data_IF_201396896331
#
_entry.id   IF_201396896331
#
_cell.length_a   1.000
_cell.length_b   1.000
_cell.length_c   1.000
_cell.angle_alpha   90.00
_cell.angle_beta   90.00
_cell.angle_gamma   90.00
#
_symmetry.space_group_name_H-M   'P 1'
#
loop_
_entity.id
_entity.type
_entity.pdbx_description
1 polymer ?
#
# COMPACT_ATOMS: atom_id res chain seq x y z
N UNK A 1 1.33 -22.67 -2.18
CA UNK A 1 0.03 -22.61 -3.12
C UNK A 1 0.70 -22.73 -4.60
N UNK A 2 1.20 -21.74 -4.82
CA UNK A 2 1.53 -21.66 -6.45
C UNK A 2 3.15 -23.02 -7.04
N UNK A 3 3.70 -22.98 -6.34
CA UNK A 3 4.93 -24.11 -6.16
C UNK A 3 4.56 -25.42 -6.43
N UNK A 4 3.63 -25.57 -5.12
CA UNK A 4 2.93 -27.17 -5.06
C UNK A 4 1.75 -27.30 -6.09
N UNK A 5 1.28 -26.46 -7.03
CA UNK A 5 0.16 -26.13 -7.91
C UNK A 5 0.71 -26.79 -9.11
N UNK A 6 2.09 -26.29 -9.38
CA UNK A 6 2.64 -26.07 -10.75
C UNK A 6 4.05 -27.29 -11.06
N UNK A 7 4.20 -27.48 -9.59
CA UNK A 7 5.20 -28.82 -9.44
C UNK A 7 6.70 -28.30 -9.74
N UNK A 8 6.68 -26.89 -9.27
CA UNK A 8 8.14 -25.81 -9.55
C UNK A 8 8.84 -25.56 -8.47
N UNK A 9 10.34 -25.78 -8.15
CA UNK A 9 10.91 -25.24 -7.05
C UNK A 9 10.66 -23.84 -6.78
N UNK A 10 10.71 -23.10 -7.55
CA UNK A 10 11.20 -21.82 -6.99
C UNK A 10 10.23 -20.92 -8.17
N UNK A 11 9.63 -19.69 -7.40
CA UNK A 11 8.80 -18.28 -8.66
C UNK A 11 9.29 -17.32 -8.89
N UNK A 12 9.03 -16.72 -10.06
CA UNK A 12 9.69 -15.35 -10.28
C UNK A 12 8.68 -14.47 -9.12
N UNK A 13 8.62 -13.03 -8.93
CA UNK A 13 7.71 -12.52 -8.53
C UNK A 13 8.01 -11.29 -8.91
N UNK A 14 7.14 -10.25 -9.01
CA UNK A 14 6.94 -8.72 -9.50
C UNK A 14 5.74 -7.67 -8.24
N UNK A 15 6.54 -7.43 -7.82
CA UNK A 15 5.88 -6.21 -7.56
C UNK A 15 5.50 -4.76 -8.06
N UNK A 16 4.19 -3.66 -7.95
CA UNK A 16 4.53 -2.84 -8.49
C UNK A 16 3.83 -2.09 -7.31
N UNK A 17 4.04 -0.73 -6.89
CA UNK A 17 3.70 0.11 -6.09
C UNK A 17 3.71 -0.37 -4.75
N UNK A 18 2.53 -0.64 -4.36
CA UNK A 18 2.45 -1.10 -2.58
C UNK A 18 2.21 -2.74 -2.69
N UNK A 19 1.93 -3.34 -3.76
CA UNK A 19 2.85 -4.52 -4.17
C UNK A 19 4.12 -5.13 -3.65
N UNK A 20 4.76 -4.00 -4.29
CA UNK A 20 6.29 -4.18 -4.11
C UNK A 20 6.75 -3.75 -2.92
N UNK A 21 6.41 -2.85 -2.25
CA UNK A 21 6.45 -2.96 -0.62
C UNK A 21 5.90 -3.79 -0.19
N UNK A 22 4.83 -4.72 -0.51
CA UNK A 22 4.56 -5.36 0.79
C UNK A 22 5.57 -7.06 0.10
N UNK A 23 6.20 -7.40 -1.11
CA UNK A 23 6.69 -8.25 -1.63
C UNK A 23 8.34 -8.12 -0.98
N UNK A 24 8.88 -6.74 -0.62
CA UNK A 24 9.93 -6.51 0.02
C UNK A 24 9.66 -6.73 1.47
N UNK A 25 8.58 -6.43 2.24
CA UNK A 25 8.90 -7.10 3.53
C UNK A 25 8.23 -8.47 3.76
N UNK A 26 7.70 -9.30 2.43
CA UNK A 26 7.63 -10.68 1.92
C UNK A 26 8.88 -11.20 1.90
N UNK A 27 9.83 -11.16 1.67
CA UNK A 27 11.30 -11.58 0.95
C UNK A 27 12.35 -11.12 2.40
N UNK A 28 12.20 -10.23 3.41
CA UNK A 28 12.46 -10.20 4.72
C UNK A 28 12.00 -11.15 5.52
N UNK A 29 10.69 -11.51 5.48
CA UNK A 29 10.08 -12.69 6.21
C UNK A 29 10.52 -13.90 5.93
N UNK A 30 10.60 -14.29 4.35
CA UNK A 30 11.54 -15.50 3.82
C UNK A 30 13.02 -15.46 4.41
N UNK A 31 13.76 -14.31 4.47
CA UNK A 31 15.21 -14.41 4.24
C UNK A 31 14.87 -14.63 6.14
N UNK A 32 14.13 -14.18 6.93
CA UNK A 32 14.64 -14.58 8.55
C UNK A 32 14.36 -16.39 8.90
N UNK A 33 13.32 -16.56 8.10
CA UNK A 33 12.98 -17.82 7.89
C UNK A 33 13.66 -19.23 7.25
N UNK A 34 14.90 -18.34 6.77
CA UNK A 34 15.46 -19.20 5.64
C UNK A 34 15.09 -19.93 4.50
N UNK A 35 14.04 -19.05 4.39
CA UNK A 35 13.21 -19.79 2.86
C UNK A 35 13.49 -18.69 1.68
N UNK A 36 14.20 -18.48 1.29
CA UNK A 36 14.92 -17.06 0.80
C UNK A 36 14.22 -18.11 -0.86
N UNK A 37 15.15 -19.80 -0.71
CA UNK A 37 15.18 -20.09 -1.96
C UNK A 37 14.06 -20.62 -2.80
N UNK A 38 12.73 -20.04 -1.87
CA UNK A 38 11.49 -20.27 -2.43
C UNK A 38 11.06 -19.53 -3.75
N UNK A 39 11.98 -17.80 -3.77
CA UNK A 39 11.97 -17.02 -4.63
C UNK A 39 13.36 -16.92 -5.42
N UNK A 40 13.15 -17.30 -6.84
CA UNK A 40 14.30 -17.26 -7.68
C UNK A 40 14.67 -15.64 -8.18
N UNK A 41 13.88 -14.73 -8.42
CA UNK A 41 13.56 -13.36 -8.72
C UNK A 41 12.61 -12.49 -8.30
N UNK A 42 13.12 -11.61 -7.80
CA UNK A 42 12.53 -10.42 -7.37
C UNK A 42 12.36 -8.92 -8.51
N UNK A 43 11.15 -8.73 -9.35
CA UNK A 43 11.16 -7.46 -9.80
C UNK A 43 10.35 -6.15 -8.99
N UNK A 44 10.52 -5.11 -9.10
CA UNK A 44 10.28 -3.78 -8.38
C UNK A 44 9.62 -3.11 -9.53
N UNK A 45 8.72 -2.40 -9.39
CA UNK A 45 8.17 -1.55 -10.16
C UNK A 45 7.95 0.10 -9.44
N UNK A 46 8.28 0.74 -9.49
CA UNK A 46 7.68 2.67 -8.43
C UNK A 46 7.30 1.79 -6.92
N UNK A 47 8.02 0.93 -6.04
CA UNK A 47 7.71 0.23 -5.11
C UNK A 47 8.87 1.10 -3.82
N UNK A 48 8.08 1.89 -2.77
CA UNK A 48 8.87 2.16 -1.86
C UNK A 48 8.98 1.23 -0.79
N UNK A 49 10.28 0.87 -0.34
CA UNK A 49 11.10 0.08 0.60
C UNK A 49 11.40 1.07 1.92
N UNK A 50 12.44 2.12 1.93
CA UNK A 50 12.10 2.58 2.84
C UNK A 50 11.10 4.05 3.22
N UNK A 51 10.94 4.16 4.32
CA UNK A 51 9.65 4.96 4.75
C UNK A 51 10.36 5.77 5.53
N UNK A 52 11.62 6.22 5.83
CA UNK A 52 12.65 7.09 6.45
C UNK A 52 11.81 8.85 5.97
N UNK A 53 11.74 8.89 4.35
CA UNK A 53 11.20 10.02 4.34
C UNK A 53 10.57 9.96 3.11
N UNK A 54 9.07 9.59 3.86
CA UNK A 54 7.86 8.92 3.55
C UNK A 54 6.84 10.14 3.72
N UNK A 55 7.23 11.35 3.91
CA UNK A 55 6.58 12.58 3.94
C UNK A 55 5.29 12.33 5.22
N UNK A 56 4.41 13.10 4.50
CA UNK A 56 3.05 12.86 5.26
C UNK A 56 3.04 11.41 6.03
N UNK A 57 2.65 10.55 5.13
CA UNK A 57 2.41 9.19 5.77
C UNK A 57 3.13 8.97 7.07
N UNK A 58 3.98 9.63 7.31
CA UNK A 58 4.72 9.39 8.82
C UNK A 58 3.52 9.67 9.97
N UNK A 59 3.12 11.36 9.77
CA UNK A 59 1.92 11.60 10.78
C UNK A 59 0.65 10.61 10.93
N UNK A 60 0.82 8.96 10.22
CA UNK A 60 -0.21 8.28 10.32
C UNK A 60 0.16 6.92 10.68
N UNK A 61 1.52 6.88 11.51
CA UNK A 61 2.31 5.87 11.80
C UNK A 61 2.62 5.84 13.13
N UNK A 62 2.11 5.87 14.06
CA UNK A 62 2.33 6.04 15.37
C UNK A 62 2.27 4.48 16.74
N UNK A 63 2.57 4.36 17.35
CA UNK A 63 1.76 3.08 18.37
C UNK A 63 0.36 2.65 18.51
N UNK A 64 -0.05 3.96 18.73
CA UNK A 64 -2.00 4.40 18.95
C UNK A 64 -2.24 3.88 17.98
N UNK A 65 -2.03 4.70 16.82
CA UNK A 65 -2.70 4.30 15.47
C UNK A 65 -2.73 2.41 14.85
N UNK A 66 -1.53 2.01 15.54
CA UNK A 66 -1.23 0.46 14.75
C UNK A 66 -2.03 -0.23 16.00
N UNK A 67 -1.98 -0.02 17.36
CA UNK A 67 -3.02 -0.22 18.33
C UNK A 67 -4.66 -0.42 17.87
N UNK A 68 -4.84 0.71 17.08
CA UNK A 68 -6.09 0.79 16.81
C UNK A 68 -7.10 0.34 15.80
N UNK A 69 -5.98 0.04 14.14
CA UNK A 69 -6.14 -0.50 13.42
C UNK A 69 -5.97 -2.44 13.43
N UNK A 70 -4.79 -2.75 14.51
CA UNK A 70 -5.09 -4.26 15.41
C UNK A 70 -6.36 -4.31 15.77
N UNK A 71 -6.96 -3.67 16.89
CA UNK A 71 -8.46 -3.86 17.49
C UNK A 71 -9.47 -3.83 16.20
N UNK A 72 -9.86 -2.56 15.52
CA UNK A 72 -10.83 -2.92 14.02
C UNK A 72 -10.65 -3.99 13.25
N UNK A 73 -9.42 -4.80 12.95
CA UNK A 73 -9.03 -5.73 12.11
C UNK A 73 -9.50 -6.72 13.03
N UNK A 74 -9.06 -6.88 14.31
CA UNK A 74 -9.04 -8.39 14.79
C UNK A 74 -10.77 -8.73 15.08
N UNK A 75 -11.61 -8.01 15.08
CA UNK A 75 -12.71 -8.46 15.11
C UNK A 75 -13.97 -8.94 13.41
N UNK A 76 -13.14 -8.63 12.86
CA UNK A 76 -13.81 -8.88 11.07
C UNK A 76 -12.46 -10.26 10.44
N UNK A 77 -11.69 -10.08 10.94
CA UNK A 77 -10.49 -10.53 10.21
C UNK A 77 -9.76 -9.88 8.84
N UNK A 78 -10.10 -8.41 8.82
CA UNK A 78 -9.66 -7.62 7.52
C UNK A 78 -9.70 -5.86 8.15
N UNK A 79 -8.85 -5.22 7.60
CA UNK A 79 -9.28 -3.59 7.71
C UNK A 79 -10.12 -3.13 6.64
N UNK A 80 -11.25 -2.45 6.89
CA UNK A 80 -12.23 -1.93 5.83
C UNK A 80 -11.76 -0.90 5.15
N UNK A 81 -11.65 -1.23 3.91
CA UNK A 81 -11.15 -0.27 3.07
C UNK A 81 -11.87 1.40 2.59
N UNK A 82 -12.76 1.58 3.56
CA UNK A 82 -13.58 3.11 4.17
C UNK A 82 -12.60 3.52 4.91
N UNK A 83 -11.77 2.87 5.81
CA UNK A 83 -10.61 3.33 6.92
C UNK A 83 -9.78 4.11 6.07
N UNK A 84 -9.06 3.47 4.89
CA UNK A 84 -7.90 3.84 4.06
C UNK A 84 -8.48 4.99 3.06
N UNK A 85 -9.88 4.83 2.70
CA UNK A 85 -10.41 5.87 1.54
C UNK A 85 -10.73 7.14 2.28
N UNK A 86 -10.42 7.08 3.82
CA UNK A 86 -11.13 8.13 4.93
C UNK A 86 -9.41 8.78 4.73
N UNK A 87 -8.53 7.81 5.20
CA UNK A 87 -6.92 8.82 5.26
C UNK A 87 -6.34 9.28 3.88
N UNK A 88 -6.30 8.88 2.97
CA UNK A 88 -6.28 9.20 1.73
C UNK A 88 -6.92 10.77 1.43
N UNK A 89 -8.59 10.82 1.79
CA UNK A 89 -9.12 11.75 2.03
C UNK A 89 -8.41 13.20 2.75
N UNK A 90 -8.26 12.50 3.74
CA UNK A 90 -7.59 13.53 5.00
C UNK A 90 -6.37 13.76 4.12
N UNK A 91 -5.30 13.03 3.58
CA UNK A 91 -4.00 13.17 3.04
C UNK A 91 -3.94 14.84 2.02
N UNK A 92 -5.17 14.11 1.34
CA UNK A 92 -4.89 14.70 -0.55
C UNK A 92 -6.78 15.24 -0.59
N UNK A 93 -7.55 15.68 0.71
CA UNK A 93 -8.73 16.34 0.53
C UNK A 93 -8.59 17.81 -0.59
N UNK A 94 -7.68 18.87 -0.26
CA UNK A 94 -7.10 19.86 -1.26
C UNK A 94 -7.41 19.27 -3.33
N UNK A 95 -6.85 18.26 -3.61
CA UNK A 95 -6.60 17.76 -4.34
C UNK A 95 -7.80 17.17 -5.11
N UNK A 96 -8.05 16.06 -4.38
CA UNK A 96 -9.43 14.97 -4.31
C UNK A 96 -10.48 15.63 -4.39
N UNK A 97 -10.99 16.71 -2.98
CA UNK A 97 -12.01 17.40 -3.24
C UNK A 97 -12.43 18.74 -3.22
N UNK A 98 -11.43 19.64 -2.49
CA UNK A 98 -11.44 21.01 -3.41
C UNK A 98 -11.12 21.26 -4.36
N UNK A 99 -10.48 20.90 -5.37
CA UNK A 99 -10.23 21.76 -6.48
C UNK A 99 -10.90 21.37 -7.03
N UNK A 100 -12.47 20.12 -7.32
CA UNK A 100 -13.00 19.91 -8.16
C UNK A 100 -14.31 20.45 -7.76
N UNK A 101 -14.45 21.32 -6.61
CA UNK A 101 -15.58 22.16 -6.01
C UNK A 101 -15.32 23.89 -6.69
N UNK A 102 -13.81 23.75 -6.24
CA UNK A 102 -13.81 25.13 -7.10
C UNK A 102 -13.28 24.70 -8.51
N UNK A 103 -12.95 24.43 -9.57
CA UNK A 103 -12.75 24.30 -11.13
C UNK A 103 -13.81 24.22 -11.13
N UNK A 104 -14.86 22.70 -11.42
CA UNK A 104 -15.52 22.29 -11.73
C UNK A 104 -17.37 22.59 -11.34
N UNK A 105 -17.46 22.63 -9.98
CA UNK A 105 -18.85 23.24 -9.35
C UNK A 105 -19.00 25.08 -9.60
N UNK A 106 -17.83 25.51 -8.85
CA UNK A 106 -17.44 27.39 -8.61
C UNK A 106 -17.21 28.44 -10.12
N UNK A 107 -16.21 27.73 -10.72
CA UNK A 107 -15.72 27.90 -12.01
C UNK A 107 -16.59 27.76 -13.48
N UNK A 108 -17.16 26.66 -13.50
CA UNK A 108 -17.80 25.61 -14.14
C UNK A 108 -16.20 25.16 -15.46
N UNK A 109 -15.44 24.95 -14.90
CA UNK A 109 -14.08 24.49 -15.88
C UNK A 109 -13.94 23.17 -15.81
N UNK A 110 -13.59 22.70 -16.91
CA UNK A 110 -12.89 21.16 -16.86
C UNK A 110 -12.05 20.94 -16.11
N UNK A 111 -11.92 19.79 -15.08
CA UNK A 111 -11.08 19.71 -14.41
C UNK A 111 -9.82 18.96 -14.92
N UNK A 112 -8.94 19.39 -14.92
CA UNK A 112 -7.53 18.63 -15.75
C UNK A 112 -6.99 16.91 -15.09
N UNK A 113 -7.05 16.02 -15.78
CA UNK A 113 -6.88 14.87 -15.18
C UNK A 113 -6.22 14.78 -14.55
N UNK A 114 -6.50 13.55 -13.21
CA UNK A 114 -5.81 13.74 -12.15
C UNK A 114 -4.58 12.77 -12.29
N UNK A 115 -3.30 13.50 -12.22
CA UNK A 115 -2.24 12.82 -11.99
C UNK A 115 -1.14 12.20 -11.16
#
# INVERSE_FOLDING_TARGET
HIRARLDVPQVHTIGYCVAGTTLAATLAILARRGEADKVKSATFFTAQVDFERAGDLKNFIDDSQLEMIGQLSSQQGYLDGRYLAAAFNALRGRDLIWNYVVNNYLLGEDYPAFD
#
